data_IF_282010678308
#
_entry.id   IF_282010678308
#
_cell.length_a   1.000
_cell.length_b   1.000
_cell.length_c   1.000
_cell.angle_alpha   90.00
_cell.angle_beta   90.00
_cell.angle_gamma   90.00
#
_symmetry.space_group_name_H-M   'P 1'
#
loop_
_entity.id
_entity.type
_entity.pdbx_description
1 polymer ?
#
# COMPACT_ATOMS: atom_id res chain seq x y z
N UNK A 1 -3.15 -14.12 -26.89
CA UNK A 1 -1.67 -13.10 -27.39
C UNK A 1 -1.55 -12.53 -28.45
N UNK A 2 -1.85 -11.24 -27.90
CA UNK A 2 -1.55 -9.98 -29.77
C UNK A 2 -0.37 -9.81 -29.23
N UNK A 3 0.46 -8.94 -30.00
CA UNK A 3 1.73 -8.72 -29.91
C UNK A 3 2.08 -7.77 -29.09
N UNK A 4 1.16 -7.20 -28.66
CA UNK A 4 1.34 -5.99 -27.21
C UNK A 4 1.10 -6.54 -25.93
N UNK A 5 -0.02 -7.81 -26.01
CA UNK A 5 0.01 -8.46 -24.56
C UNK A 5 1.21 -9.68 -24.11
N UNK A 6 1.77 -9.97 -25.46
CA UNK A 6 3.05 -10.35 -25.33
C UNK A 6 4.49 -9.27 -24.69
N UNK A 7 4.48 -8.57 -25.69
CA UNK A 7 5.11 -7.09 -25.03
C UNK A 7 5.34 -7.07 -23.38
N UNK A 8 3.74 -6.54 -22.80
CA UNK A 8 3.11 -6.83 -21.75
C UNK A 8 4.08 -7.40 -20.57
N UNK A 9 3.96 -9.00 -20.66
CA UNK A 9 4.34 -9.82 -20.10
C UNK A 9 5.74 -9.56 -20.44
N UNK A 10 6.20 -9.40 -21.03
CA UNK A 10 8.37 -9.33 -21.35
C UNK A 10 8.78 -8.77 -20.29
N UNK A 11 7.73 -7.35 -20.29
CA UNK A 11 7.84 -6.74 -19.00
C UNK A 11 7.91 -7.27 -17.42
N UNK A 12 6.34 -7.20 -17.58
CA UNK A 12 5.74 -8.07 -16.37
C UNK A 12 5.92 -9.39 -16.32
N UNK A 13 6.95 -9.49 -15.73
CA UNK A 13 7.13 -11.49 -15.64
C UNK A 13 5.91 -11.78 -15.12
N UNK A 14 6.31 -11.32 -13.25
CA UNK A 14 5.32 -11.65 -12.20
C UNK A 14 3.89 -11.23 -12.57
N UNK A 15 3.49 -10.61 -13.66
CA UNK A 15 2.14 -10.33 -13.78
C UNK A 15 1.41 -11.86 -15.14
N UNK A 16 1.89 -12.90 -14.84
CA UNK A 16 1.12 -13.82 -15.82
C UNK A 16 1.05 -15.01 -14.00
N UNK A 17 -0.26 -15.32 -14.22
CA UNK A 17 -1.14 -16.19 -13.21
C UNK A 17 -0.17 -17.73 -13.36
N UNK A 18 0.14 -18.26 -11.99
CA UNK A 18 0.38 -20.05 -12.54
C UNK A 18 -0.81 -20.83 -12.92
N UNK A 19 -2.13 -20.45 -11.99
CA UNK A 19 -3.24 -21.33 -12.51
C UNK A 19 -3.41 -20.82 -13.46
N UNK A 20 -4.05 -21.70 -14.73
CA UNK A 20 -4.36 -21.73 -16.21
C UNK A 20 -6.17 -20.85 -16.32
N UNK A 21 -6.46 -21.36 -15.75
CA UNK A 21 -7.83 -20.57 -15.50
C UNK A 21 -7.86 -18.83 -14.95
N UNK A 22 -7.65 -19.00 -14.04
CA UNK A 22 -7.07 -17.10 -13.82
C UNK A 22 -6.27 -16.28 -15.08
N UNK A 23 -4.84 -17.17 -15.83
CA UNK A 23 -3.95 -16.62 -16.66
C UNK A 23 -5.29 -16.44 -17.85
N UNK A 24 -6.05 -16.60 -18.48
CA UNK A 24 -6.83 -17.02 -19.58
C UNK A 24 -7.50 -15.87 -18.92
N UNK A 25 -8.36 -15.66 -18.08
CA UNK A 25 -9.63 -14.48 -17.40
C UNK A 25 -8.62 -13.08 -17.71
N UNK A 26 -7.48 -12.95 -17.06
CA UNK A 26 -6.82 -11.90 -17.06
C UNK A 26 -6.06 -11.53 -18.11
N UNK A 27 -6.10 -12.10 -19.16
CA UNK A 27 -5.59 -12.40 -20.40
C UNK A 27 -6.39 -11.56 -21.34
N UNK A 28 -8.14 -12.17 -20.79
CA UNK A 28 -8.96 -11.75 -21.88
C UNK A 28 -9.19 -10.11 -21.29
N UNK A 29 -8.71 -9.70 -20.59
CA UNK A 29 -9.41 -8.79 -19.77
C UNK A 29 -8.15 -7.62 -20.11
N UNK A 30 -6.60 -7.87 -20.15
CA UNK A 30 -5.75 -7.46 -20.54
C UNK A 30 -5.70 -6.94 -22.05
N UNK A 31 -5.96 -7.86 -22.76
CA UNK A 31 -6.11 -7.81 -24.58
C UNK A 31 -7.34 -6.90 -24.84
N UNK A 32 -8.69 -6.56 -23.79
CA UNK A 32 -9.53 -5.27 -23.89
C UNK A 32 -8.93 -4.53 -23.94
N UNK A 33 -8.02 -4.07 -23.14
CA UNK A 33 -7.62 -2.88 -22.34
C UNK A 33 -6.28 -2.08 -23.42
N UNK A 34 -5.14 -3.46 -23.78
CA UNK A 34 -3.94 -3.03 -23.63
C UNK A 34 -3.68 -2.42 -25.18
N UNK A 35 -4.93 -2.35 -26.55
CA UNK A 35 -5.84 -1.76 -27.73
C UNK A 35 -6.30 -0.56 -27.55
N UNK A 36 -7.05 0.02 -26.30
CA UNK A 36 -7.76 1.19 -26.21
C UNK A 36 -6.57 2.50 -26.23
N UNK A 37 -6.55 3.61 -26.72
CA UNK A 37 -6.30 5.01 -26.54
C UNK A 37 -6.18 5.40 -25.08
N UNK A 38 -5.60 6.18 -24.56
CA UNK A 38 -5.78 7.08 -23.20
C UNK A 38 -7.16 7.52 -23.25
N UNK A 39 -7.47 7.87 -23.99
CA UNK A 39 -8.41 8.68 -24.24
C UNK A 39 -10.35 7.50 -23.99
N UNK A 40 -10.02 6.42 -24.98
CA UNK A 40 -10.79 5.78 -24.67
C UNK A 40 -10.81 4.68 -23.73
N UNK A 41 -9.90 4.66 -22.64
CA UNK A 41 -9.51 4.28 -21.49
C UNK A 41 -10.47 5.21 -20.44
N UNK A 42 -10.01 6.01 -20.74
CA UNK A 42 -10.78 7.03 -19.77
C UNK A 42 -12.21 7.11 -20.06
N UNK A 43 -12.46 7.00 -20.77
CA UNK A 43 -14.32 7.18 -21.02
C UNK A 43 -14.52 5.70 -20.13
N UNK A 44 -14.38 4.65 -20.86
CA UNK A 44 -14.85 3.37 -19.94
C UNK A 44 -14.41 3.62 -18.68
N UNK A 45 -13.72 3.52 -18.34
CA UNK A 45 -13.36 4.14 -16.64
C UNK A 45 -14.26 5.21 -15.98
N UNK A 46 -14.74 5.45 -16.64
CA UNK A 46 -15.87 6.94 -16.51
C UNK A 46 -17.17 5.85 -16.08
N UNK A 47 -17.70 5.14 -16.89
CA UNK A 47 -18.80 4.39 -16.36
C UNK A 47 -18.71 3.24 -15.31
N UNK A 48 -17.65 3.21 -14.87
CA UNK A 48 -17.62 2.78 -13.19
C UNK A 48 -17.84 3.53 -12.20
N UNK A 49 -17.35 4.71 -12.27
CA UNK A 49 -17.43 5.76 -10.95
C UNK A 49 -19.45 6.00 -11.66
N UNK A 50 -19.89 5.97 -12.58
CA UNK A 50 -21.49 6.19 -12.25
C UNK A 50 -22.12 4.66 -11.83
N UNK A 51 -21.74 3.61 -12.59
CA UNK A 51 -22.05 2.32 -11.43
C UNK A 51 -21.55 2.60 -9.81
N UNK A 52 -20.94 2.84 -9.43
CA UNK A 52 -20.59 2.96 -8.22
C UNK A 52 -21.27 4.35 -7.45
N UNK A 53 -21.23 5.46 -8.05
CA UNK A 53 -22.01 6.86 -7.48
C UNK A 53 -23.60 5.98 -7.29
N UNK A 54 -23.99 5.23 -8.61
CA UNK A 54 -25.59 4.98 -7.80
C UNK A 54 -25.74 3.90 -7.08
N UNK A 55 -24.81 3.41 -6.72
CA UNK A 55 -24.42 2.15 -5.60
C UNK A 55 -25.30 2.77 -3.88
N UNK A 56 -26.63 2.23 -3.68
CA UNK A 56 -27.49 2.69 -2.63
C UNK A 56 -27.56 1.88 -1.99
N UNK A 57 -27.25 0.38 -2.23
CA UNK A 57 -27.38 -0.59 -0.83
C UNK A 57 -26.90 -0.10 0.38
N UNK A 58 -27.24 -0.56 1.31
CA UNK A 58 -26.51 -0.20 2.88
C UNK A 58 -25.51 -1.41 2.92
N UNK A 59 -25.55 -2.46 2.38
CA UNK A 59 -24.20 -3.91 2.41
C UNK A 59 -23.75 -3.65 1.11
N UNK A 60 -22.49 -4.05 1.03
CA UNK A 60 -21.68 -4.52 0.02
C UNK A 60 -22.33 -5.89 -0.63
N UNK A 61 -22.89 -6.57 -1.70
CA UNK A 61 -23.22 -7.52 -2.25
C UNK A 61 -22.60 -8.29 -2.73
N UNK A 62 -22.52 -9.82 -2.96
CA UNK A 62 -21.65 -10.27 -4.02
C UNK A 62 -20.96 -10.08 -5.16
N UNK A 63 -22.45 -9.42 -5.93
CA UNK A 63 -22.21 -9.14 -7.31
C UNK A 63 -21.40 -7.85 -8.02
N UNK A 64 -21.61 -6.93 -6.72
CA UNK A 64 -20.66 -5.30 -6.55
C UNK A 64 -19.44 -5.61 -5.88
N UNK A 65 -19.24 -6.42 -5.13
CA UNK A 65 -18.03 -6.81 -4.74
C UNK A 65 -17.12 -7.73 -6.50
N UNK A 66 -17.56 -8.89 -6.42
CA UNK A 66 -17.08 -8.80 -7.51
C UNK A 66 -16.96 -8.12 -9.04
N UNK A 67 -17.80 -6.97 -9.08
CA UNK A 67 -17.17 -6.19 -9.78
C UNK A 67 -16.61 -5.16 -9.33
N UNK A 68 -16.38 -4.86 -8.39
CA UNK A 68 -15.12 -4.36 -7.76
C UNK A 68 -13.68 -4.84 -8.05
N UNK A 69 -13.41 -6.02 -7.68
CA UNK A 69 -12.84 -7.34 -8.04
C UNK A 69 -12.22 -6.87 -9.68
N UNK A 70 -13.05 -6.90 -10.49
CA UNK A 70 -12.70 -6.68 -12.08
C UNK A 70 -12.26 -5.35 -11.81
N UNK A 71 -12.81 -4.25 -11.81
CA UNK A 71 -12.27 -2.53 -11.61
C UNK A 71 -11.05 -2.42 -11.23
N UNK A 72 -10.36 -3.32 -9.96
CA UNK A 72 -9.10 -3.11 -9.55
C UNK A 72 -8.59 -3.48 -10.06
N UNK A 73 -8.78 -5.01 -10.98
CA UNK A 73 -7.87 -5.61 -11.89
C UNK A 73 -7.74 -4.91 -13.26
N UNK A 74 -8.32 -4.25 -13.55
CA UNK A 74 -8.65 -3.09 -15.04
C UNK A 74 -8.09 -2.70 -14.87
N UNK A 75 -7.99 -1.45 -13.56
CA UNK A 75 -7.08 -0.29 -12.77
C UNK A 75 -5.77 -0.70 -13.18
N UNK A 76 -5.26 -2.44 -12.39
CA UNK A 76 -4.01 -2.22 -12.48
C UNK A 76 -3.26 -2.55 -13.69
N UNK A 77 -4.03 -3.24 -14.59
CA UNK A 77 -3.36 -3.07 -15.90
C UNK A 77 -3.32 -2.03 -16.69
N UNK A 78 -4.22 -1.04 -16.68
CA UNK A 78 -4.26 0.61 -16.72
C UNK A 78 -3.01 1.02 -16.99
N UNK A 79 -2.51 1.02 -14.95
CA UNK A 79 -1.41 1.81 -14.51
C UNK A 79 -0.10 1.16 -14.72
N UNK A 80 -0.35 -0.21 -15.37
CA UNK A 80 1.50 -0.94 -16.03
C UNK A 80 1.42 -0.41 -17.31
N UNK A 81 0.45 -0.30 -18.36
CA UNK A 81 0.54 0.62 -19.23
C UNK A 81 1.30 1.56 -19.45
N UNK A 82 0.34 2.41 -18.50
CA UNK A 82 1.16 3.68 -18.31
C UNK A 82 2.21 3.74 -17.76
N UNK A 83 2.99 3.19 -17.07
CA UNK A 83 4.24 2.85 -17.04
C UNK A 83 4.64 2.63 -17.89
N UNK A 84 4.46 1.51 -18.92
CA UNK A 84 5.56 1.08 -20.05
C UNK A 84 5.49 2.58 -20.68
N UNK A 85 4.32 3.15 -21.06
CA UNK A 85 4.19 4.47 -22.25
C UNK A 85 5.36 6.20 -21.06
N UNK A 86 5.24 5.74 -20.13
CA UNK A 86 6.09 6.68 -19.32
C UNK A 86 7.37 6.25 -19.12
N UNK A 87 7.71 5.12 -19.35
CA UNK A 87 9.34 4.60 -19.57
C UNK A 87 9.58 4.99 -20.98
N UNK A 88 9.07 4.53 -22.05
CA UNK A 88 8.92 4.98 -23.04
C UNK A 88 9.41 6.51 -23.66
N UNK A 89 8.16 7.22 -23.01
CA UNK A 89 9.00 8.62 -23.16
C UNK A 89 9.79 9.66 -22.20
N UNK A 90 10.28 8.49 -20.92
CA UNK A 90 11.29 9.26 -20.85
C UNK A 90 12.68 8.52 -21.17
N UNK A 91 12.73 7.83 -21.54
CA UNK A 91 13.86 7.08 -22.48
C UNK A 91 13.95 8.25 -23.90
N UNK A 92 12.71 8.55 -24.34
CA UNK A 92 13.43 9.16 -25.62
C UNK A 92 13.01 10.75 -25.52
N UNK A 93 13.03 11.19 -24.09
CA UNK A 93 12.92 12.77 -23.88
C UNK A 93 11.75 13.72 -24.07
N UNK A 94 10.51 12.79 -23.98
CA UNK A 94 9.43 13.37 -24.50
C UNK A 94 8.60 13.44 -23.41
N UNK A 95 8.46 13.37 -22.27
CA UNK A 95 7.77 12.63 -21.43
C UNK A 95 6.98 14.62 -20.90
N UNK A 96 5.92 14.59 -20.96
CA UNK A 96 5.43 16.14 -20.90
C UNK A 96 4.25 15.81 -19.86
N UNK A 97 4.90 17.19 -18.97
CA UNK A 97 3.69 16.98 -17.66
C UNK A 97 2.90 17.74 -17.35
N UNK A 98 1.90 18.37 -18.85
CA UNK A 98 0.87 18.85 -18.60
C UNK A 98 -0.09 18.44 -20.20
N UNK A 99 0.49 17.03 -20.28
CA UNK A 99 -0.82 16.02 -20.98
C UNK A 99 -1.95 15.86 -20.95
N UNK A 100 -2.86 16.26 -21.60
CA UNK A 100 -4.26 16.97 -20.74
C UNK A 100 -4.83 15.31 -20.94
N UNK A 101 -4.41 14.37 -21.63
CA UNK A 101 -4.80 12.86 -21.30
C UNK A 101 -4.74 11.96 -20.48
N UNK A 102 -3.28 12.10 -20.45
CA UNK A 102 -2.92 11.95 -18.95
C UNK A 102 -3.57 12.26 -17.84
N UNK A 103 -3.66 13.40 -17.88
CA UNK A 103 -3.96 13.88 -16.50
C UNK A 103 -5.04 13.93 -15.96
N UNK A 104 -6.18 13.58 -17.23
CA UNK A 104 -7.82 13.40 -17.09
C UNK A 104 -7.60 11.56 -16.63
N UNK A 105 -7.07 11.30 -17.28
CA UNK A 105 -7.38 9.59 -16.99
C UNK A 105 -6.53 9.64 -15.23
N UNK A 106 -4.99 10.00 -14.95
CA UNK A 106 -4.97 9.60 -14.09
C UNK A 106 -6.19 10.13 -12.57
N UNK A 107 -7.36 11.41 -13.06
CA UNK A 107 -8.37 11.89 -12.13
C UNK A 107 -9.02 11.36 -11.95
N UNK A 108 -9.58 10.44 -13.01
CA UNK A 108 -10.72 9.06 -13.35
C UNK A 108 -10.41 8.12 -12.33
N UNK A 109 -8.86 7.83 -12.32
CA UNK A 109 -8.51 6.56 -12.03
C UNK A 109 -8.69 6.63 -10.29
N UNK A 110 -8.00 8.27 -9.83
CA UNK A 110 -7.94 8.65 -8.34
C UNK A 110 -9.35 8.80 -7.81
N UNK A 111 -10.33 9.29 -8.56
CA UNK A 111 -11.68 9.05 -8.27
C UNK A 111 -12.61 7.32 -7.96
N UNK A 112 -11.94 6.63 -9.11
CA UNK A 112 -12.57 5.93 -8.73
C UNK A 112 -12.13 4.90 -7.83
N UNK A 113 -10.90 4.79 -7.65
CA UNK A 113 -10.02 3.81 -6.43
C UNK A 113 -10.52 4.68 -4.92
N UNK A 114 -10.70 6.04 -5.27
CA UNK A 114 -11.37 6.38 -3.97
C UNK A 114 -13.34 6.42 -3.68
N UNK A 115 -13.56 6.08 -4.79
CA UNK A 115 -15.32 5.53 -4.81
C UNK A 115 -15.56 4.04 -3.69
N UNK A 116 -14.44 3.05 -4.64
CA UNK A 116 -14.14 1.57 -4.46
C UNK A 116 -13.68 1.80 -2.93
N UNK A 117 -12.72 2.67 -2.40
CA UNK A 117 -12.06 2.77 -1.06
C UNK A 117 -13.36 2.57 -0.20
N UNK A 118 -14.21 3.99 -0.49
CA UNK A 118 -15.32 4.28 0.75
C UNK A 118 -16.41 3.22 0.50
N UNK A 119 -16.48 2.48 -0.51
CA UNK A 119 -17.81 1.59 -0.40
C UNK A 119 -17.18 0.34 0.44
N UNK A 120 -16.15 -0.12 0.39
CA UNK A 120 -14.88 -0.95 1.52
C UNK A 120 -15.11 -0.27 2.54
N UNK A 121 -14.37 0.59 2.91
CA UNK A 121 -14.77 0.90 4.63
C UNK A 121 -16.04 1.48 4.98
N UNK A 122 -17.01 1.63 4.68
CA UNK A 122 -18.73 2.36 5.09
C UNK A 122 -19.30 0.90 5.12
N UNK A 123 -19.41 0.42 4.04
CA UNK A 123 -20.48 -0.88 4.08
C UNK A 123 -20.22 -2.17 4.68
N UNK A 124 -21.24 -2.49 5.17
CA UNK A 124 -21.08 -4.44 5.61
C UNK A 124 -20.89 -5.33 4.79
N UNK A 125 -20.42 -6.24 4.98
CA UNK A 125 -20.68 -6.87 3.86
C UNK A 125 -21.75 -8.24 3.95
N UNK A 126 -22.27 -8.57 2.62
CA UNK A 126 -23.68 -9.58 2.46
C UNK A 126 -23.31 -11.08 3.45
N UNK A 127 -22.08 -10.96 2.89
CA UNK A 127 -20.80 -12.71 3.73
C UNK A 127 -19.75 -12.27 3.84
N UNK A 128 -19.40 -13.05 5.34
CA UNK A 128 -18.20 -12.57 5.48
C UNK A 128 -16.94 -13.24 4.64
N UNK A 129 -15.51 -12.51 4.77
CA UNK A 129 -14.83 -13.36 3.80
C UNK A 129 -15.19 -13.05 2.31
N UNK A 130 -16.16 -12.55 2.05
CA UNK A 130 -16.71 -12.70 0.53
C UNK A 130 -15.67 -12.67 -0.85
N UNK A 131 -14.77 -11.61 -0.32
CA UNK A 131 -13.91 -11.25 -1.26
C UNK A 131 -12.91 -12.57 -1.73
N UNK A 132 -12.43 -13.14 -0.61
CA UNK A 132 -12.19 -14.34 -0.43
C UNK A 132 -11.27 -15.56 -1.96
N UNK A 133 -13.24 -15.90 -1.92
CA UNK A 133 -13.63 -16.78 -3.28
C UNK A 133 -13.08 -16.05 -4.67
N UNK A 134 -13.08 -14.81 -4.86
CA UNK A 134 -12.73 -14.07 -6.23
C UNK A 134 -11.06 -14.24 -6.76
N UNK A 135 -11.39 -14.84 -7.96
CA UNK A 135 -9.75 -15.50 -9.01
C UNK A 135 -9.11 -14.25 -8.84
N UNK A 136 -9.30 -12.59 -8.93
CA UNK A 136 -8.09 -12.05 -8.63
C UNK A 136 -7.69 -11.36 -7.61
N UNK A 137 -7.78 -12.49 -6.51
CA UNK A 137 -7.35 -12.58 -5.04
C UNK A 137 -6.73 -14.12 -4.85
N UNK A 138 -7.17 -14.95 -5.55
CA UNK A 138 -6.22 -15.94 -5.74
C UNK A 138 -4.89 -16.22 -6.70
N UNK A 139 -5.18 -15.04 -7.78
CA UNK A 139 -4.18 -14.63 -8.25
C UNK A 139 -2.56 -14.79 -7.64
N UNK A 140 -1.63 -15.46 -8.13
CA UNK A 140 -0.44 -15.34 -7.35
C UNK A 140 0.56 -14.21 -8.05
N UNK A 141 0.05 -13.45 -8.50
CA UNK A 141 0.63 -11.98 -9.75
C UNK A 141 0.80 -11.51 -8.94
N UNK A 142 2.11 -9.98 -9.04
CA UNK A 142 2.18 -8.83 -8.25
C UNK A 142 0.71 -8.15 -8.29
N UNK A 143 0.22 -8.13 -9.65
CA UNK A 143 -1.38 -7.39 -9.55
C UNK A 143 -2.44 -8.20 -8.72
N UNK A 144 -2.28 -9.92 -8.46
CA UNK A 144 -3.10 -10.34 -7.54
C UNK A 144 -3.00 -9.90 -6.12
N UNK A 145 -1.06 -9.67 -5.74
CA UNK A 145 -0.94 -8.90 -3.95
C UNK A 145 -1.22 -7.61 -4.21
N UNK A 146 -1.22 -6.97 -5.10
CA UNK A 146 -1.57 -5.33 -5.02
C UNK A 146 -2.93 -5.22 -4.49
N UNK A 147 -4.01 -6.07 -5.20
CA UNK A 147 -5.21 -6.10 -4.99
C UNK A 147 -5.96 -6.79 -3.97
N UNK A 148 -5.16 -7.71 -2.90
CA UNK A 148 -5.27 -8.51 -1.96
C UNK A 148 -5.04 -7.24 -1.17
N UNK A 149 -3.65 -6.81 -0.70
CA UNK A 149 -3.21 -5.42 0.21
C UNK A 149 -4.06 -4.39 0.20
N UNK A 150 -4.80 -4.27 -1.20
CA UNK A 150 -6.08 -3.30 -0.96
C UNK A 150 -7.06 -3.40 -0.17
N UNK A 151 -7.70 -4.38 -0.60
CA UNK A 151 -9.06 -4.88 0.04
C UNK A 151 -8.40 -4.90 1.80
N UNK A 152 -7.30 -5.70 2.08
CA UNK A 152 -6.71 -5.65 3.45
C UNK A 152 -6.73 -4.60 4.08
N UNK A 153 -6.15 -3.78 3.74
CA UNK A 153 -5.43 -2.42 4.60
C UNK A 153 -7.17 -1.54 5.08
N UNK A 154 -7.92 -1.53 3.46
CA UNK A 154 -8.72 -0.15 3.71
C UNK A 154 -9.54 -1.32 5.44
N UNK A 155 -9.94 -2.27 5.25
CA UNK A 155 -10.31 -3.11 5.95
C UNK A 155 -10.18 -3.17 7.78
N UNK A 156 -8.37 -3.21 7.57
CA UNK A 156 -7.99 -2.81 8.68
C UNK A 156 -8.09 -1.37 9.22
N UNK A 157 -7.74 -0.50 8.26
CA UNK A 157 -8.01 1.23 8.81
C UNK A 157 -9.59 1.16 9.23
N UNK A 158 -10.34 0.43 8.76
CA UNK A 158 -11.55 0.66 9.32
C UNK A 158 -11.80 0.04 10.71
N UNK A 159 -11.27 -0.81 10.76
CA UNK A 159 -11.19 -1.65 12.43
C UNK A 159 -10.47 -0.87 13.43
N UNK A 160 -9.66 -0.61 13.09
CA UNK A 160 -8.42 0.82 13.55
C UNK A 160 -9.14 1.87 13.82
N UNK A 161 -10.16 2.59 13.32
CA UNK A 161 -10.67 3.49 13.57
C UNK A 161 -12.31 3.30 14.38
N UNK A 162 -12.69 2.07 14.32
CA UNK A 162 -13.66 1.63 15.05
C UNK A 162 -13.04 1.07 16.40
N UNK A 163 -12.00 0.87 16.28
CA UNK A 163 -11.34 0.53 18.02
C UNK A 163 -10.92 2.04 17.81
N UNK A 164 -10.81 2.67 17.93
CA UNK A 164 -10.66 4.12 18.35
C UNK A 164 -11.60 4.81 19.07
N UNK A 165 -12.74 4.77 18.43
CA UNK A 165 -14.38 4.55 18.76
C UNK A 165 -14.37 4.06 20.05
N UNK A 166 -14.18 3.12 20.35
CA UNK A 166 -14.32 2.20 21.37
C UNK A 166 -13.00 2.97 22.48
N UNK A 167 -12.26 3.95 22.43
CA UNK A 167 -11.47 3.98 23.36
C UNK A 167 -10.40 3.56 23.65
N UNK A 168 -9.86 2.92 22.50
CA UNK A 168 -8.59 2.21 22.30
C UNK A 168 -7.35 3.05 22.44
N UNK A 169 -7.27 4.05 22.02
CA UNK A 169 -6.29 5.51 22.45
C UNK A 169 -5.74 5.11 23.72
N UNK A 170 -6.81 5.51 24.91
CA UNK A 170 -6.13 5.58 25.96
C UNK A 170 -5.96 4.14 26.55
N UNK A 171 -6.59 2.76 26.26
CA UNK A 171 -5.75 1.72 26.60
C UNK A 171 -4.43 1.66 26.24
N UNK A 172 -4.00 1.69 24.34
CA UNK A 172 -2.71 1.94 24.36
C UNK A 172 -1.84 3.20 25.11
N UNK A 173 -2.53 4.16 25.24
CA UNK A 173 -1.48 5.16 26.13
C UNK A 173 -1.09 4.72 27.34
N UNK A 174 -2.05 3.96 28.29
CA UNK A 174 -1.91 3.04 29.74
C UNK A 174 -0.62 1.72 29.32
N UNK A 175 -1.27 1.52 28.13
CA UNK A 175 -0.37 0.28 28.29
C UNK A 175 0.83 0.37 27.45
N UNK A 176 1.24 1.45 26.68
CA UNK A 176 2.67 2.07 26.06
C UNK A 176 3.62 1.50 26.81
N UNK A 177 3.47 1.83 28.55
CA UNK A 177 5.27 1.76 28.78
C UNK A 177 5.34 0.02 29.34
N UNK A 178 4.39 -0.75 29.58
CA UNK A 178 4.63 -1.77 29.48
C UNK A 178 4.56 -2.76 28.35
N UNK A 179 4.24 -2.65 26.82
CA UNK A 179 4.05 -3.57 25.87
C UNK A 179 5.09 -2.51 24.92
N UNK A 180 5.05 -1.41 24.92
CA UNK A 180 5.95 -0.32 23.39
C UNK A 180 7.27 0.07 23.85
N UNK A 181 7.46 0.35 24.83
CA UNK A 181 8.24 1.07 25.39
C UNK A 181 9.95 0.95 25.48
N UNK A 182 10.03 -0.60 25.20
CA UNK A 182 11.07 -1.82 24.76
C UNK A 182 11.48 -1.30 23.53
N UNK A 183 10.40 -1.24 22.66
CA UNK A 183 10.81 -1.29 20.71
C UNK A 183 10.84 0.64 20.43
N UNK A 184 10.24 1.23 20.92
CA UNK A 184 10.66 2.61 21.14
C UNK A 184 11.74 2.90 21.17
N UNK A 185 12.28 2.50 22.39
CA UNK A 185 13.53 2.71 22.97
C UNK A 185 14.84 2.66 21.49
N UNK A 186 14.38 1.09 21.38
CA UNK A 186 15.80 0.45 20.40
C UNK A 186 15.71 1.24 19.45
N UNK A 187 14.53 2.13 18.66
CA UNK A 187 14.27 2.95 17.19
C UNK A 187 14.54 4.26 17.82
N UNK A 188 14.85 4.94 18.95
CA UNK A 188 15.15 6.14 20.25
C UNK A 188 16.89 6.02 18.96
N UNK A 189 17.60 4.91 19.82
CA UNK A 189 18.52 4.75 20.33
C UNK A 189 19.45 4.73 18.70
N UNK A 190 18.97 4.17 17.44
CA UNK A 190 19.01 4.00 16.90
C UNK A 190 19.60 5.35 15.33
N UNK A 191 18.16 6.20 15.67
CA UNK A 191 18.07 7.16 15.08
C UNK A 191 18.32 8.70 15.69
N UNK A 192 18.95 8.70 17.08
CA UNK A 192 18.94 10.01 17.80
C UNK A 192 18.05 10.97 18.09
N UNK A 193 16.97 10.38 18.17
CA UNK A 193 15.42 11.32 17.77
C UNK A 193 15.39 12.06 19.18
N UNK A 194 15.03 13.17 19.39
CA UNK A 194 14.83 14.27 20.69
C UNK A 194 13.40 13.29 21.36
N UNK A 195 13.97 12.91 22.50
CA UNK A 195 12.65 12.85 23.70
C UNK A 195 13.39 12.46 24.96
N UNK A 196 13.20 13.14 26.12
CA UNK A 196 13.71 13.10 27.12
C UNK A 196 12.52 12.10 27.65
N UNK A 197 11.50 12.10 27.06
CA UNK A 197 10.23 11.39 27.72
C UNK A 197 9.74 9.95 26.61
N UNK A 198 9.63 9.05 27.09
CA UNK A 198 9.43 7.91 25.71
C UNK A 198 8.10 7.44 26.14
N UNK A 199 7.09 8.37 25.74
CA UNK A 199 5.73 7.81 26.03
C UNK A 199 4.92 7.69 24.26
N UNK A 200 3.75 7.47 24.74
CA UNK A 200 2.85 7.34 23.29
C UNK A 200 2.69 8.45 22.28
N UNK A 201 2.32 9.27 23.29
CA UNK A 201 2.00 11.23 22.26
C UNK A 201 3.33 11.66 22.30
N UNK A 202 4.69 11.37 22.50
CA UNK A 202 5.91 11.80 22.28
C UNK A 202 6.17 10.91 21.19
N UNK A 203 6.07 9.81 21.28
CA UNK A 203 6.46 9.14 19.69
C UNK A 203 5.04 9.26 18.19
N UNK A 204 4.18 9.82 18.69
CA UNK A 204 3.54 9.82 17.41
C UNK A 204 3.21 11.25 17.63
N UNK A 205 3.24 12.19 16.11
CA UNK A 205 2.80 13.36 16.16
C UNK A 205 1.13 13.52 16.52
N UNK A 206 0.84 14.47 17.65
CA UNK A 206 -0.67 14.56 17.83
C UNK A 206 -1.18 13.45 18.00
N UNK A 207 -0.94 12.45 18.77
CA UNK A 207 -1.16 11.35 19.65
C UNK A 207 -1.80 10.60 18.28
N UNK A 208 -2.29 9.09 18.87
CA UNK A 208 -2.84 8.38 18.30
C UNK A 208 -4.19 8.68 17.43
N UNK A 209 -4.88 8.99 16.81
CA UNK A 209 -6.40 9.67 15.94
C UNK A 209 -7.05 8.77 14.81
N UNK A 210 -7.98 8.95 14.64
CA UNK A 210 -8.80 8.16 13.52
C UNK A 210 -8.36 8.58 11.95
N UNK A 211 -8.05 7.52 11.16
CA UNK A 211 -7.57 8.01 9.72
C UNK A 211 -9.00 8.38 9.18
N UNK A 212 -8.62 9.92 8.82
CA UNK A 212 -9.72 10.40 7.79
C UNK A 212 -9.80 9.99 6.27
N UNK A 213 -11.10 10.12 5.77
CA UNK A 213 -11.78 9.55 4.62
C UNK A 213 -10.67 9.92 3.43
N UNK A 214 -10.39 11.21 3.42
CA UNK A 214 -8.89 11.35 2.30
C UNK A 214 -7.79 10.94 2.47
N UNK A 215 -7.30 10.43 3.76
CA UNK A 215 -6.14 9.88 4.06
C UNK A 215 -6.48 8.12 3.70
N UNK A 216 -7.88 7.53 3.80
CA UNK A 216 -8.30 6.58 3.48
C UNK A 216 -7.79 6.22 1.87
N UNK A 217 -8.55 7.33 0.91
CA UNK A 217 -8.58 7.61 -0.30
C UNK A 217 -7.07 7.30 -1.09
N UNK A 218 -6.52 8.14 -0.29
CA UNK A 218 -4.65 8.70 -0.15
C UNK A 218 -3.96 6.88 -0.03
N UNK A 219 -3.90 6.08 0.50
CA UNK A 219 -4.06 4.99 1.41
C UNK A 219 -4.06 4.00 0.29
N UNK A 220 -5.38 4.00 -0.29
CA UNK A 220 -5.73 3.17 -1.21
C UNK A 220 -5.42 3.25 -2.83
N UNK A 221 -4.73 4.41 -2.83
CA UNK A 221 -4.48 5.29 -4.16
C UNK A 221 -2.72 4.58 -4.02
N UNK A 222 -2.50 4.56 -3.26
CA UNK A 222 -0.67 4.46 -3.01
C UNK A 222 -0.76 2.88 -2.81
N UNK A 223 -1.74 2.31 -2.20
CA UNK A 223 -1.59 0.66 -2.28
C UNK A 223 -1.64 -0.10 -3.57
N UNK A 224 -2.50 0.45 -4.61
CA UNK A 224 -2.62 -0.03 -6.14
C UNK A 224 -1.22 0.18 -7.18
N UNK A 225 -0.33 1.62 -6.15
CA UNK A 225 0.87 1.97 -6.95
C UNK A 225 2.28 1.40 -6.59
N UNK A 226 2.28 0.86 -5.46
CA UNK A 226 3.47 0.35 -4.77
C UNK A 226 4.53 -0.19 -5.05
N UNK A 227 4.06 -1.28 -6.29
CA UNK A 227 4.44 -2.49 -6.94
C UNK A 227 4.41 -2.17 -8.52
N UNK A 228 4.04 -0.94 -8.82
CA UNK A 228 4.22 -0.65 -10.01
C UNK A 228 5.02 -1.08 -11.54
N UNK A 229 6.10 -0.62 -11.00
CA UNK A 229 7.47 -0.93 -11.10
C UNK A 229 8.47 -2.35 -11.43
N UNK A 230 7.74 -3.29 -10.38
CA UNK A 230 8.10 -4.52 -10.45
C UNK A 230 7.80 -5.37 -12.00
N UNK A 231 9.18 -5.60 -12.34
CA UNK A 231 9.33 -6.03 -13.77
C UNK A 231 9.50 -7.29 -13.78
N UNK A 232 10.39 -7.78 -13.22
CA UNK A 232 11.53 -8.96 -13.02
C UNK A 232 12.10 -9.63 -12.11
N UNK A 233 12.00 -9.15 -10.72
CA UNK A 233 11.76 -9.17 -9.29
C UNK A 233 10.87 -9.90 -8.49
N UNK A 234 10.93 -10.74 -8.01
CA UNK A 234 9.96 -11.05 -7.08
C UNK A 234 9.65 -10.09 -5.88
N UNK A 235 8.41 -9.85 -5.41
CA UNK A 235 7.75 -8.70 -4.78
C UNK A 235 9.01 -9.35 -2.99
N UNK A 236 9.52 -8.51 -2.38
CA UNK A 236 10.87 -8.52 -1.47
C UNK A 236 9.84 -7.99 -0.42
N UNK A 237 10.72 -8.93 0.30
CA UNK A 237 10.76 -8.96 2.24
C UNK A 237 12.16 -8.91 2.91
N UNK A 238 12.48 -8.04 3.67
CA UNK A 238 13.85 -7.76 4.49
C UNK A 238 14.39 -9.38 4.85
N UNK A 239 15.24 -9.61 4.13
CA UNK A 239 15.97 -11.12 4.40
C UNK A 239 16.88 -11.27 4.71
N UNK A 240 18.01 -12.12 5.10
CA UNK A 240 19.34 -11.63 5.14
C UNK A 240 20.12 -12.52 4.04
N UNK A 241 21.00 -11.53 3.50
CA UNK A 241 21.63 -11.82 2.09
C UNK A 241 20.73 -11.49 0.72
N UNK A 242 19.81 -10.95 0.57
CA UNK A 242 18.93 -10.99 -0.42
C UNK A 242 19.27 -9.44 -1.41
N UNK A 243 19.46 -9.24 -2.19
CA UNK A 243 19.83 -8.14 -3.39
C UNK A 243 18.69 -7.56 -3.01
N UNK A 244 18.65 -5.87 -2.77
CA UNK A 244 17.68 -4.94 -2.50
C UNK A 244 17.30 -4.26 -4.03
N UNK A 245 16.03 -4.87 -3.76
CA UNK A 245 15.46 -3.92 -5.49
C UNK A 245 15.38 -2.59 -5.18
N UNK A 246 15.34 -1.64 -6.01
CA UNK A 246 15.14 -0.03 -5.76
C UNK A 246 13.71 0.31 -6.51
N UNK A 247 12.79 -0.88 -6.94
CA UNK A 247 11.23 -0.66 -7.20
C UNK A 247 10.78 0.58 -6.92
N UNK A 248 11.07 0.83 -5.26
CA UNK A 248 10.04 1.90 -4.44
C UNK A 248 10.37 3.24 -4.84
N UNK A 249 11.70 3.60 -5.88
CA UNK A 249 11.89 4.85 -5.87
C UNK A 249 11.53 4.94 -7.64
N UNK A 250 11.57 4.01 -8.19
CA UNK A 250 11.06 4.23 -9.67
C UNK A 250 9.07 3.98 -9.52
N UNK A 251 8.61 3.72 -8.33
CA UNK A 251 7.24 3.71 -8.08
C UNK A 251 7.34 5.04 -7.61
N UNK A 252 8.13 5.81 -7.18
CA UNK A 252 8.01 7.15 -6.87
C UNK A 252 7.78 7.92 -7.88
N UNK A 253 8.71 8.12 -8.82
CA UNK A 253 9.06 8.60 -10.20
C UNK A 253 7.75 8.60 -10.79
N UNK A 254 7.43 7.66 -10.77
CA UNK A 254 5.98 7.32 -11.74
C UNK A 254 4.48 7.78 -11.04
N UNK A 255 4.80 7.43 -9.90
CA UNK A 255 3.52 8.18 -8.93
C UNK A 255 3.28 9.58 -8.66
N UNK A 256 4.54 10.48 -8.65
CA UNK A 256 4.86 11.88 -8.98
C UNK A 256 4.52 12.39 -10.44
N UNK A 257 4.48 11.91 -11.01
CA UNK A 257 4.25 11.65 -12.27
C UNK A 257 2.98 11.39 -13.22
N UNK A 258 2.39 10.64 -13.05
CA UNK A 258 1.15 9.93 -12.70
C UNK A 258 -0.22 10.68 -11.69
N UNK A 259 0.17 10.35 -10.88
CA UNK A 259 -1.02 10.82 -9.49
C UNK A 259 -0.59 12.91 -9.30
N UNK A 260 -0.31 13.06 -9.91
CA UNK A 260 0.25 15.00 -9.44
C UNK A 260 -0.85 15.45 -8.72
N UNK A 261 -0.11 16.25 -7.94
CA UNK A 261 -0.52 16.51 -6.65
C UNK A 261 -0.82 15.80 -5.74
N UNK A 262 -1.08 14.80 -4.94
CA UNK A 262 -1.21 14.15 -4.41
C UNK A 262 0.32 13.28 -3.78
N UNK A 263 1.19 14.32 -2.62
CA UNK A 263 2.36 13.94 -2.45
C UNK A 263 2.18 12.98 -0.91
N UNK A 264 1.09 12.73 -0.35
CA UNK A 264 0.75 11.11 0.37
C UNK A 264 0.65 10.02 0.10
N UNK A 265 0.55 10.30 -1.17
CA UNK A 265 0.35 8.66 -2.32
C UNK A 265 2.07 8.01 -2.55
N UNK A 266 1.96 9.39 -2.99
CA UNK A 266 3.54 8.94 -3.56
C UNK A 266 4.84 9.02 -2.37
N UNK A 267 4.26 9.00 -1.41
CA UNK A 267 5.43 8.72 -0.07
C UNK A 267 5.20 7.66 0.37
N UNK A 268 3.54 7.23 0.40
CA UNK A 268 3.38 5.91 0.60
C UNK A 268 3.88 4.98 0.01
N UNK A 269 4.03 5.28 -1.43
CA UNK A 269 4.59 4.45 -2.08
C UNK A 269 5.96 4.37 -1.91
N UNK A 270 6.96 5.17 -1.91
CA UNK A 270 8.97 5.42 -1.74
C UNK A 270 8.80 4.99 -0.76
N UNK A 271 8.08 4.87 0.19
CA UNK A 271 8.51 4.44 1.61
C UNK A 271 7.90 3.38 2.47
N UNK A 272 7.00 2.46 1.22
CA UNK A 272 6.38 0.60 1.90
C UNK A 272 7.68 -0.22 2.04
N UNK A 273 9.51 0.27 1.63
CA UNK A 273 10.22 -0.55 2.21
C UNK A 273 11.18 0.15 3.16
N UNK A 274 10.60 1.21 3.79
CA UNK A 274 11.63 2.40 4.94
C UNK A 274 11.61 1.47 6.38
N UNK A 275 11.61 -0.14 6.73
CA UNK A 275 11.35 -0.56 7.79
C UNK A 275 12.75 0.09 8.61
N UNK A 276 12.31 0.08 10.05
CA UNK A 276 12.73 0.23 10.81
C UNK A 276 14.29 -0.47 10.69
N UNK A 277 15.72 0.69 10.53
CA UNK A 277 16.92 0.49 10.78
C UNK A 277 17.44 -0.55 9.05
N UNK A 278 16.43 -0.54 8.88
CA UNK A 278 16.97 -1.58 7.38
C UNK A 278 16.21 -1.15 5.85
N UNK A 279 15.28 -0.31 6.37
CA UNK A 279 14.63 0.69 4.81
C UNK A 279 16.24 1.36 3.58
N UNK A 280 15.65 1.21 2.77
CA UNK A 280 16.39 1.45 1.52
C UNK A 280 16.09 2.41 0.56
N UNK A 281 14.75 3.21 0.91
CA UNK A 281 13.97 4.27 -0.15
C UNK A 281 14.45 5.54 -0.04
N UNK A 282 13.15 6.35 -0.24
CA UNK A 282 13.29 7.92 -0.79
C UNK A 282 13.72 8.62 1.26
N UNK A 283 13.32 7.68 2.22
CA UNK A 283 13.57 8.42 3.30
C UNK A 283 15.18 8.42 3.41
N UNK A 284 15.83 6.96 3.60
CA UNK A 284 17.29 6.69 3.67
C UNK A 284 17.61 7.77 3.21
N UNK A 285 17.76 8.26 1.99
CA UNK A 285 18.48 8.85 1.32
C UNK A 285 18.59 10.58 1.43
N UNK A 286 16.84 10.99 1.73
CA UNK A 286 16.49 12.29 2.27
C UNK A 286 17.71 12.51 3.52
N UNK A 287 17.25 11.77 4.38
CA UNK A 287 18.12 11.51 5.97
C UNK A 287 19.41 11.87 5.85
N UNK A 288 20.19 11.02 4.95
CA UNK A 288 21.58 11.19 4.54
C UNK A 288 21.81 12.21 4.02
N UNK A 289 21.31 12.81 3.04
CA UNK A 289 21.17 14.68 2.62
C UNK A 289 21.26 15.69 3.35
N UNK A 290 20.16 15.19 4.30
CA UNK A 290 20.19 16.35 5.85
C UNK A 290 21.18 16.30 6.31
N UNK A 291 21.79 15.03 7.21
CA UNK A 291 22.74 15.15 8.12
C UNK A 291 24.16 15.41 7.28
N UNK A 292 24.37 15.22 5.97
CA UNK A 292 25.28 15.96 5.57
C UNK A 292 25.62 17.73 5.59
N UNK A 293 24.53 18.25 5.73
CA UNK A 293 24.50 19.30 6.07
C UNK A 293 24.03 20.51 7.14
N UNK A 294 23.24 19.45 8.03
CA UNK A 294 23.33 19.56 9.43
C UNK A 294 23.45 18.61 10.23
N UNK A 295 24.71 17.97 10.58
CA UNK A 295 25.17 16.60 11.26
C UNK A 295 24.22 16.78 12.97
N UNK A 296 23.82 17.92 13.24
CA UNK A 296 22.72 17.80 14.42
C UNK A 296 21.16 18.18 14.25
N UNK A 297 20.96 17.85 13.06
CA UNK A 297 19.47 17.65 12.70
C UNK A 297 19.19 16.47 13.52
N UNK A 298 17.52 16.82 14.17
CA UNK A 298 17.12 15.84 15.41
C UNK A 298 15.56 15.17 14.19
N UNK A 299 15.30 14.63 14.67
CA UNK A 299 14.13 13.73 14.36
C UNK A 299 12.98 14.10 15.77
N UNK A 300 12.28 14.77 16.02
CA UNK A 300 11.54 14.51 16.97
C UNK A 300 10.20 13.63 17.09
N UNK A 301 9.85 13.09 16.07
CA UNK A 301 8.20 11.97 16.05
C UNK A 301 9.15 10.52 15.73
N UNK A 302 8.71 9.46 15.87
CA UNK A 302 8.68 8.19 15.43
C UNK A 302 7.62 7.95 13.88
N UNK A 303 6.26 8.27 13.92
CA UNK A 303 5.48 8.35 13.62
C UNK A 303 4.44 9.97 13.12
N UNK A 304 4.20 10.18 12.08
CA UNK A 304 3.21 10.78 11.55
C UNK A 304 2.54 10.47 10.99
N UNK A 305 0.90 11.31 10.87
CA UNK A 305 0.01 11.10 9.41
C UNK A 305 0.34 12.00 8.65
N UNK A 306 0.88 13.29 8.49
CA UNK A 306 1.12 14.23 7.43
C UNK A 306 2.73 14.11 6.83
N UNK A 307 2.42 13.93 5.65
CA UNK A 307 3.38 13.30 4.85
C UNK A 307 4.57 14.77 4.58
N UNK A 308 3.85 15.78 4.80
CA UNK A 308 5.25 16.96 5.02
C UNK A 308 6.24 16.54 6.25
N UNK A 309 5.86 15.59 6.92
CA UNK A 309 6.66 15.72 8.47
C UNK A 309 7.73 14.85 8.03
N UNK A 310 7.55 14.26 7.00
CA UNK A 310 8.44 13.19 6.38
C UNK A 310 9.68 13.70 5.41
N UNK A 311 8.79 15.18 4.40
CA UNK A 311 10.11 15.61 3.72
C UNK A 311 10.54 16.75 4.63
N UNK A 312 9.67 17.26 5.50
CA UNK A 312 11.00 18.04 6.47
C UNK A 312 12.15 17.01 8.20
N UNK A 313 11.57 15.86 7.55
CA UNK A 313 12.55 15.29 8.48
C UNK A 313 12.03 15.49 10.08
N UNK A 314 11.04 15.93 10.42
CA UNK A 314 10.19 16.27 11.63
C UNK A 314 10.47 15.10 12.30
N UNK A 315 9.34 13.64 11.34
CA UNK A 315 9.33 12.44 11.82
C UNK A 315 9.96 11.42 11.03
N UNK A 316 10.32 10.42 11.95
CA UNK A 316 11.09 9.37 10.79
C UNK A 316 10.27 8.49 9.78
N UNK A 317 8.83 8.17 9.94
CA UNK A 317 7.82 7.57 9.31
C UNK A 317 6.63 7.73 9.02
N UNK A 318 5.81 7.83 7.86
CA UNK A 318 4.63 8.51 7.77
C UNK A 318 3.85 6.66 8.25
N UNK A 319 2.41 7.01 8.60
CA UNK A 319 1.63 6.09 9.05
C UNK A 319 0.98 5.29 8.09
N UNK A 320 0.34 5.77 6.66
CA UNK A 320 -0.38 5.30 5.98
C UNK A 320 0.96 3.89 5.18
N UNK A 321 2.11 4.39 5.10
CA UNK A 321 3.67 3.61 4.68
C UNK A 321 3.60 2.25 5.81
N UNK A 322 3.36 2.98 7.38
CA UNK A 322 3.66 1.68 8.24
C UNK A 322 2.96 0.45 8.35
N UNK A 323 1.49 1.26 7.60
CA UNK A 323 0.22 0.56 7.51
C UNK A 323 0.50 -0.82 6.58
N UNK A 324 0.48 0.08 5.27
CA UNK A 324 0.91 -0.94 4.31
C UNK A 324 2.56 -1.94 4.35
N UNK A 325 3.68 -1.52 4.91
CA UNK A 325 4.87 -2.65 5.45
C UNK A 325 4.08 -3.91 6.16
N UNK A 326 3.24 -3.19 6.72
CA UNK A 326 2.73 -4.61 8.19
C UNK A 326 1.93 -5.51 7.07
N UNK A 327 1.09 -5.24 6.64
CA UNK A 327 0.32 -5.94 5.30
C UNK A 327 0.83 -6.74 4.28
N UNK A 328 1.83 -5.74 3.96
CA UNK A 328 2.63 -6.31 2.73
C UNK A 328 3.20 -7.12 2.93
N UNK A 329 4.17 -7.75 3.88
CA UNK A 329 5.03 -8.22 4.62
C UNK A 329 4.27 -9.80 5.15
N UNK A 330 2.88 -9.43 5.34
CA UNK A 330 1.79 -10.40 5.70
C UNK A 330 1.00 -11.31 4.38
N UNK A 331 1.06 -10.43 3.44
CA UNK A 331 1.07 -11.46 2.15
C UNK A 331 1.35 -11.68 1.62
N UNK A 332 2.81 -11.50 1.23
CA UNK A 332 4.28 -12.29 0.51
C UNK A 332 4.10 -13.22 1.47
N UNK A 333 4.20 -13.64 3.09
CA UNK A 333 4.70 -14.31 4.11
C UNK A 333 3.49 -15.08 3.10
N UNK A 334 2.28 -15.43 3.49
CA UNK A 334 1.53 -15.85 3.67
C UNK A 334 0.97 -16.75 2.22
N UNK A 335 1.29 -15.57 0.90
CA UNK A 335 0.94 -16.30 -0.62
C UNK A 335 2.52 -16.50 -1.30
N UNK A 336 3.54 -15.83 -1.15
CA UNK A 336 4.90 -15.91 -1.72
C UNK A 336 5.36 -17.03 -1.06
N UNK A 337 5.62 -16.81 0.14
CA UNK A 337 6.22 -18.20 1.15
C UNK A 337 5.46 -19.18 1.42
N UNK A 338 3.97 -19.20 0.92
CA UNK A 338 3.20 -19.97 1.51
C UNK A 338 2.75 -20.65 3.13
N UNK A 339 3.68 -19.62 3.77
CA UNK A 339 3.25 -19.69 5.20
C UNK A 339 1.48 -19.72 5.79
N UNK A 340 1.66 -20.87 6.88
CA UNK A 340 -0.17 -20.04 7.56
C UNK A 340 -0.61 -18.97 7.46
N UNK A 341 -1.57 -18.47 8.12
CA UNK A 341 -1.18 -16.90 9.20
C UNK A 341 -0.49 -16.94 10.63
N UNK A 342 -0.51 -18.42 11.24
CA UNK A 342 -0.06 -18.44 12.56
C UNK A 342 1.44 -18.33 12.23
N UNK A 343 1.84 -18.86 11.03
CA UNK A 343 3.36 -18.59 11.03
C UNK A 343 4.04 -17.98 10.43
N UNK A 344 3.40 -17.44 9.63
CA UNK A 344 3.26 -15.64 9.07
C UNK A 344 3.68 -14.74 10.28
N UNK A 345 2.39 -15.05 11.28
CA UNK A 345 2.61 -13.51 12.33
C UNK A 345 3.53 -14.39 13.09
N UNK A 346 4.12 -15.58 13.32
CA UNK A 346 4.89 -15.79 14.14
C UNK A 346 6.18 -15.61 13.39
N UNK A 347 6.44 -15.23 12.14
CA UNK A 347 8.17 -15.35 11.72
C UNK A 347 7.68 -13.42 11.77
N UNK A 348 6.74 -12.73 11.75
CA UNK A 348 6.74 -11.43 11.52
C UNK A 348 7.60 -10.80 13.09
N UNK A 349 6.80 -11.76 13.92
CA UNK A 349 7.03 -11.48 15.47
C UNK A 349 8.45 -11.79 15.65
N UNK A 350 9.17 -12.71 15.85
CA UNK A 350 10.30 -13.41 15.80
C UNK A 350 11.18 -12.41 15.04
N UNK A 351 10.95 -12.14 13.91
CA UNK A 351 12.58 -11.20 12.98
C UNK A 351 12.39 -9.56 12.92
N UNK A 352 11.09 -9.66 12.99
CA UNK A 352 10.69 -8.51 12.39
C UNK A 352 10.03 -7.25 13.90
N UNK A 353 10.07 -8.04 14.91
CA UNK A 353 9.93 -7.21 16.36
C UNK A 353 10.80 -7.82 17.68
N UNK A 354 11.21 -8.76 17.53
CA UNK A 354 11.84 -8.65 18.47
C UNK A 354 13.27 -9.60 18.18
N UNK A 355 14.05 -9.94 16.79
CA UNK A 355 15.08 -10.11 16.68
C UNK A 355 16.00 -8.23 16.34
N UNK A 356 15.17 -8.01 15.36
CA UNK A 356 15.20 -6.89 14.88
C UNK A 356 14.14 -5.63 14.68
N UNK A 357 13.89 -4.62 14.85
CA UNK A 357 12.80 -4.03 14.76
C UNK A 357 12.77 -3.30 13.24
N UNK A 358 11.83 -3.92 12.40
CA UNK A 358 11.73 -3.42 11.15
C UNK A 358 10.17 -2.79 11.11
N UNK A 359 9.23 -3.64 11.48
CA UNK A 359 7.76 -3.50 11.39
C UNK A 359 7.58 -2.59 12.75
N UNK A 360 6.73 -1.70 12.43
CA UNK A 360 5.50 -1.06 13.22
C UNK A 360 5.30 -2.11 14.36
N UNK A 361 5.58 -1.81 15.88
CA UNK A 361 4.68 -2.74 16.95
C UNK A 361 3.33 -2.37 16.89
N UNK A 362 3.06 -0.79 17.07
CA UNK A 362 1.56 -0.44 17.66
C UNK A 362 0.60 -1.19 16.45
N UNK A 363 1.57 -1.04 15.11
CA UNK A 363 0.14 -1.27 13.86
C UNK A 363 0.31 -2.90 13.47
N UNK A 364 1.42 -3.12 13.74
CA UNK A 364 1.40 -5.27 13.84
C UNK A 364 0.20 -5.47 15.07
N UNK A 365 0.61 -5.27 15.97
CA UNK A 365 0.01 -5.28 16.96
C UNK A 365 -2.00 -5.48 16.01
N UNK A 366 -2.56 -3.75 16.07
CA UNK A 366 -3.56 -3.73 15.69
C UNK A 366 -3.80 -4.45 14.55
N UNK A 367 -2.49 -4.93 13.62
CA UNK A 367 -3.21 -5.82 12.42
C UNK A 367 -3.44 -6.83 12.73
N UNK A 368 -2.97 -7.71 13.50
CA UNK A 368 -2.88 -9.19 14.28
C UNK A 368 -4.33 -9.22 15.15
N UNK A 369 -5.03 -8.23 15.62
CA UNK A 369 -6.62 -8.12 16.29
C UNK A 369 -7.36 -7.84 15.26
N UNK A 370 -6.88 -7.21 14.25
CA UNK A 370 -8.05 -6.94 12.92
C UNK A 370 -8.47 -8.81 12.26
N UNK A 371 -6.94 -9.65 12.29
CA UNK A 371 -6.87 -10.82 11.78
C UNK A 371 -7.78 -11.76 12.73
N UNK A 372 -8.02 -11.88 13.77
CA UNK A 372 -8.28 -12.34 14.62
C UNK A 372 -9.72 -11.85 14.77
N UNK A 373 -10.25 -10.82 14.62
CA UNK A 373 -11.63 -10.68 15.28
C UNK A 373 -12.62 -10.56 14.01
N UNK A 374 -12.07 -9.74 12.61
CA UNK A 374 -12.60 -9.74 11.46
C UNK A 374 -12.03 -10.57 10.26
N UNK A 375 -11.05 -11.24 10.54
CA UNK A 375 -11.18 -12.46 9.75
C UNK A 375 -11.32 -13.80 10.12
N UNK A 376 -11.87 -13.84 11.36
CA UNK A 376 -11.55 -14.59 11.91
C UNK A 376 -10.63 -15.80 12.35
N UNK A 377 -9.09 -15.26 12.32
CA UNK A 377 -8.27 -16.54 12.06
C UNK A 377 -8.12 -16.83 13.30
N UNK A 378 -7.55 -18.11 13.42
CA UNK A 378 -6.74 -19.20 14.60
C UNK A 378 -5.51 -18.80 14.51
N UNK A 379 -4.65 -17.73 15.38
CA UNK A 379 -3.39 -17.64 15.65
C UNK A 379 -2.71 -17.85 16.92
#
# INVERSE_FOLDING_TARGET
>A
MSSKTTEFYKTFRYCVPSDKEIAKKEEEILENIINMSTKDITAYMRQYIIKLTYYRKNFLDVETAELICKMLLEISFVLRIQYIDYLKDKESNTLKNDDYEINNLSKILQLLISEIAIIISTKEYETDSMFNNFSALKSDTTIGHSIRVFIMIIEAVNFFNNKLNQGAANKMRIDFKKTYYKYSERIYQRYNLINEVNTLDSNVKLGIRKIENNTISEIAIGVLMHDIALDKEKDYIPMPNEEKDNHSIKDYGFTKYFMRGNEGVALTVSLHHEYYSHGYGLFTELYKAVLRRNPHHKIEYIVSYDYKDILTLQSLTYLPAKMLEVIDVYDTLTKNMKKTPKEAIFFMTENFLEKDIMLDPIMTDIFIEYLKEIKKIKL
#
